data_IF_303346188263
#
_entry.id   IF_303346188263
#
_cell.length_a   1.000
_cell.length_b   1.000
_cell.length_c   1.000
_cell.angle_alpha   90.00
_cell.angle_beta   90.00
_cell.angle_gamma   90.00
#
_symmetry.space_group_name_H-M   'P 1'
#
loop_
_entity.id
_entity.type
_entity.pdbx_description
1 polymer ?
#
# COMPACT_ATOMS: atom_id res chain seq x y z
N UNK A 1 -18.66 9.78 -7.92
CA UNK A 1 -17.48 9.37 -8.56
C UNK A 1 -16.51 8.95 -7.19
N UNK A 2 -15.53 7.88 -8.12
CA UNK A 2 -14.27 7.52 -7.01
C UNK A 2 -13.12 8.37 -7.15
N UNK A 3 -13.31 8.94 -5.71
CA UNK A 3 -12.13 10.76 -5.34
C UNK A 3 -10.75 9.61 -5.13
N UNK A 4 -9.78 9.60 -5.81
CA UNK A 4 -8.17 9.24 -4.85
C UNK A 4 -7.94 10.56 -5.09
N UNK A 5 -7.94 10.81 -3.36
CA UNK A 5 -7.06 12.02 -3.12
C UNK A 5 -5.55 12.10 -3.14
N UNK A 6 -4.75 11.13 -3.57
CA UNK A 6 -3.00 10.97 -3.63
C UNK A 6 -2.64 11.92 -4.52
N UNK A 7 -3.35 12.46 -5.93
CA UNK A 7 -1.97 13.30 -6.79
C UNK A 7 -2.31 14.61 -6.46
N UNK A 8 -2.42 15.28 -5.32
CA UNK A 8 -2.08 16.98 -5.27
C UNK A 8 -1.25 17.09 -4.45
N UNK A 9 -0.19 16.83 -3.96
CA UNK A 9 0.62 17.35 -3.04
C UNK A 9 2.44 16.98 -2.79
N UNK A 10 2.90 16.54 -4.00
CA UNK A 10 3.78 16.05 -4.05
C UNK A 10 4.88 16.88 -2.96
N UNK A 11 4.85 18.25 -3.20
CA UNK A 11 5.84 19.29 -2.77
C UNK A 11 5.68 19.42 -1.39
N UNK A 12 4.70 19.05 -0.54
CA UNK A 12 4.25 19.36 0.71
C UNK A 12 4.61 17.85 1.52
N UNK A 13 4.73 16.79 1.10
CA UNK A 13 5.19 15.54 1.66
C UNK A 13 6.67 15.24 1.80
N UNK A 14 7.25 16.53 1.64
CA UNK A 14 8.61 15.87 1.48
C UNK A 14 9.46 16.26 3.13
N UNK A 15 8.81 17.32 3.39
CA UNK A 15 8.29 17.76 4.74
C UNK A 15 8.78 16.22 5.95
N UNK A 16 8.40 15.45 5.64
CA UNK A 16 7.86 14.09 6.41
C UNK A 16 9.17 13.42 6.51
N UNK A 17 10.17 13.13 5.35
CA UNK A 17 10.93 12.68 5.46
C UNK A 17 12.32 13.54 6.20
N UNK A 18 12.32 14.43 6.41
CA UNK A 18 13.40 15.60 7.32
C UNK A 18 13.76 14.37 8.47
N UNK A 19 14.66 13.99 8.29
CA UNK A 19 15.33 13.65 9.80
C UNK A 19 16.46 15.03 10.13
N UNK A 20 16.13 14.47 11.35
CA UNK A 20 16.80 15.87 12.36
C UNK A 20 17.89 16.75 11.52
N UNK A 21 18.66 16.28 10.42
CA UNK A 21 19.70 17.00 9.88
C UNK A 21 19.40 17.31 8.51
N UNK A 22 18.32 17.83 8.12
CA UNK A 22 18.51 17.77 6.26
C UNK A 22 18.74 19.63 6.03
N UNK A 23 19.41 20.19 5.35
CA UNK A 23 19.37 21.14 5.29
C UNK A 23 18.31 22.08 4.51
N UNK A 24 17.08 21.51 4.00
CA UNK A 24 16.12 22.11 3.56
C UNK A 24 14.90 21.96 4.86
N UNK A 25 15.55 21.96 6.13
CA UNK A 25 14.37 21.95 7.45
C UNK A 25 13.46 22.60 7.46
N UNK A 26 13.83 24.15 7.35
CA UNK A 26 13.22 25.24 6.73
C UNK A 26 11.86 25.64 6.24
N UNK A 27 11.82 24.72 5.61
CA UNK A 27 10.92 25.12 4.06
C UNK A 27 9.57 24.64 4.24
N UNK A 28 8.79 25.04 4.75
CA UNK A 28 7.27 24.85 4.54
C UNK A 28 6.57 23.69 5.31
N UNK A 29 7.22 23.57 6.78
CA UNK A 29 6.60 22.89 7.37
C UNK A 29 5.03 23.19 8.07
N UNK A 30 5.21 24.36 7.80
CA UNK A 30 3.67 25.19 7.80
C UNK A 30 2.26 24.01 7.17
N UNK A 31 3.11 23.56 5.25
CA UNK A 31 1.92 23.66 4.21
C UNK A 31 2.40 21.96 3.85
N UNK A 32 3.00 21.63 4.98
CA UNK A 32 3.17 20.03 4.41
C UNK A 32 2.04 19.09 5.11
N UNK A 33 1.38 18.14 4.46
CA UNK A 33 0.37 17.45 5.03
C UNK A 33 1.16 16.36 5.64
N UNK A 34 1.07 16.04 7.03
CA UNK A 34 1.14 14.48 7.49
C UNK A 34 0.53 13.41 6.78
N UNK A 35 1.21 12.25 7.07
CA UNK A 35 0.60 10.84 6.93
C UNK A 35 0.70 10.24 8.38
N UNK A 36 1.42 10.71 9.12
CA UNK A 36 1.36 10.09 10.37
C UNK A 36 -0.32 9.69 11.03
N UNK A 37 0.17 8.26 11.65
CA UNK A 37 1.10 7.45 12.31
C UNK A 37 1.78 6.69 10.97
N UNK A 38 1.39 6.84 9.77
CA UNK A 38 1.78 5.83 8.83
C UNK A 38 3.49 6.56 8.55
N UNK A 39 4.03 5.64 8.52
CA UNK A 39 5.52 5.45 8.10
C UNK A 39 5.66 6.20 6.24
N UNK A 40 6.78 6.81 6.41
CA UNK A 40 6.99 7.67 4.76
C UNK A 40 5.97 7.86 4.61
N UNK A 41 6.14 8.42 3.08
CA UNK A 41 5.02 9.36 2.12
C UNK A 41 5.18 8.76 0.73
N UNK A 42 4.90 9.54 -0.43
CA UNK A 42 5.56 9.68 -1.74
C UNK A 42 6.73 9.33 -1.85
N UNK A 43 6.81 7.88 -2.65
CA UNK A 43 8.34 7.25 -3.00
C UNK A 43 8.76 6.42 -1.90
N UNK A 44 7.79 6.51 -1.10
CA UNK A 44 8.35 4.52 -0.28
C UNK A 44 7.70 3.62 0.03
N UNK A 45 8.03 2.55 0.08
CA UNK A 45 7.37 1.60 -0.31
C UNK A 45 6.11 0.72 1.11
N UNK A 46 7.21 1.84 2.39
CA UNK A 46 6.18 2.05 3.61
C UNK A 46 4.97 2.41 3.46
N UNK A 47 3.93 1.94 4.42
CA UNK A 47 2.44 2.46 4.40
C UNK A 47 2.04 3.91 4.06
N UNK A 48 2.68 4.76 4.96
CA UNK A 48 2.72 6.34 4.24
C UNK A 48 3.16 6.77 2.67
N UNK A 49 3.90 5.76 2.28
CA UNK A 49 3.74 5.82 0.92
C UNK A 49 3.44 5.26 -0.58
N UNK A 50 2.16 4.46 0.23
CA UNK A 50 1.47 2.89 -0.66
C UNK A 50 -0.22 2.94 -0.41
N UNK A 51 -0.28 3.94 1.05
CA UNK A 51 -1.83 3.99 1.65
C UNK A 51 -2.57 4.91 1.56
N UNK A 52 -3.44 5.06 0.53
CA UNK A 52 -4.20 6.06 0.53
C UNK A 52 -5.96 5.77 0.73
N UNK A 53 -6.60 6.78 1.47
CA UNK A 53 -7.88 6.61 1.44
C UNK A 53 -8.54 6.37 0.04
N UNK A 54 -9.85 5.62 0.30
CA UNK A 54 -10.39 5.33 -0.34
C UNK A 54 -12.35 5.77 0.06
N UNK A 55 -13.02 6.88 -0.68
CA UNK A 55 -14.26 6.68 -0.64
C UNK A 55 -14.85 6.71 -2.11
N UNK A 56 -16.05 5.96 -1.26
CA UNK A 56 -16.81 5.07 -2.37
C UNK A 56 -18.56 5.14 -2.15
N UNK A 57 -19.19 6.04 -3.10
CA UNK A 57 -20.59 6.69 -2.49
C UNK A 57 -21.06 5.91 -4.03
N UNK A 58 -22.38 5.35 -3.22
CA UNK A 58 -22.94 4.41 -3.75
C UNK A 58 -24.18 4.25 -3.51
N UNK A 59 -25.02 5.18 -3.93
CA UNK A 59 -26.38 5.53 -3.53
C UNK A 59 -26.96 4.32 -3.79
N UNK A 60 -28.00 4.10 -2.50
CA UNK A 60 -29.15 2.89 -2.25
C UNK A 60 -28.31 1.44 -1.81
N UNK A 61 -26.96 1.25 -2.14
CA UNK A 61 -26.34 0.05 -2.45
C UNK A 61 -25.37 -0.02 -1.79
N UNK A 62 -24.76 1.38 -0.58
CA UNK A 62 -23.52 1.28 0.04
C UNK A 62 -24.51 1.98 1.74
N UNK A 63 -24.21 1.26 2.38
CA UNK A 63 -24.50 1.64 3.55
C UNK A 63 -23.99 3.32 4.00
N UNK A 64 -24.60 3.98 4.40
CA UNK A 64 -23.84 5.45 5.22
C UNK A 64 -23.26 5.65 6.14
N UNK A 65 -21.74 6.08 6.26
CA UNK A 65 -21.38 5.95 7.47
C UNK A 65 -20.05 4.68 7.72
N UNK A 66 -20.28 4.02 6.90
CA UNK A 66 -19.98 2.76 6.72
C UNK A 66 -17.76 2.95 6.88
N UNK A 67 -17.46 2.31 7.21
CA UNK A 67 -15.92 1.90 7.14
C UNK A 67 -15.54 0.19 7.05
N UNK A 68 -14.60 0.27 6.15
CA UNK A 68 -14.05 -1.20 5.76
C UNK A 68 -12.69 -0.85 6.11
N UNK A 69 -11.69 -2.30 6.48
CA UNK A 69 -10.55 -2.56 6.05
C UNK A 69 -10.10 -3.31 5.53
N UNK A 70 -10.82 -3.39 4.73
CA UNK A 70 -10.37 -4.34 3.54
C UNK A 70 -9.36 -4.06 2.37
N UNK A 71 -8.62 -4.82 2.27
CA UNK A 71 -7.10 -4.04 1.23
C UNK A 71 -7.84 -4.58 -0.01
N UNK A 72 -7.80 -2.96 -0.84
CA UNK A 72 -7.61 -2.78 -2.16
C UNK A 72 -6.71 -1.85 -2.72
N UNK A 73 -6.26 -2.49 -3.83
CA UNK A 73 -5.41 -2.06 -4.70
C UNK A 73 -6.53 -1.13 -6.10
N UNK A 74 -5.75 -0.15 -7.00
CA UNK A 74 -5.93 0.27 -8.18
C UNK A 74 -6.49 -0.71 -9.19
N UNK A 75 -6.28 -1.99 -9.18
CA UNK A 75 -6.09 -2.95 -10.04
C UNK A 75 -7.89 -4.03 -9.71
N UNK A 76 -7.90 -3.08 -8.28
CA UNK A 76 -9.22 -3.64 -7.87
C UNK A 76 -10.64 -3.05 -8.79
N UNK A 77 -10.27 -1.80 -9.21
CA UNK A 77 -11.33 -1.00 -9.10
C UNK A 77 -11.99 -1.34 -10.55
N UNK A 78 -11.44 -2.08 -11.28
CA UNK A 78 -12.07 -2.71 -12.91
C UNK A 78 -13.16 -3.67 -12.93
N UNK A 79 -12.40 -5.24 -11.75
CA UNK A 79 -13.75 -5.95 -11.63
C UNK A 79 -14.34 -5.93 -11.10
N UNK A 80 -14.54 -4.58 -10.36
CA UNK A 80 -15.51 -4.07 -9.13
C UNK A 80 -16.53 -3.24 -10.24
N UNK A 81 -16.06 -2.64 -10.83
CA UNK A 81 -17.11 -2.18 -11.81
C UNK A 81 -17.77 -2.83 -12.62
N UNK A 82 -17.05 -4.08 -13.14
CA UNK A 82 -17.77 -4.71 -13.81
C UNK A 82 -18.98 -5.73 -13.15
N UNK A 83 -18.75 -5.79 -11.42
CA UNK A 83 -19.63 -6.52 -10.57
C UNK A 83 -20.70 -5.55 -10.66
N UNK A 84 -20.25 -4.09 -10.22
CA UNK A 84 -21.20 -2.84 -9.44
C UNK A 84 -22.17 -2.89 -11.11
N UNK A 85 -22.50 -2.86 -12.15
CA UNK A 85 -22.75 -2.77 -13.52
C UNK A 85 -23.58 -4.02 -13.59
N UNK A 86 -23.41 -5.02 -13.15
CA UNK A 86 -23.90 -6.57 -13.55
C UNK A 86 -23.15 -6.92 -14.70
N UNK A 87 -22.04 -6.57 -15.16
CA UNK A 87 -21.36 -7.38 -16.29
C UNK A 87 -20.46 -8.45 -16.02
N UNK A 88 -20.08 -8.99 -17.08
CA UNK A 88 -19.78 -10.14 -16.63
C UNK A 88 -18.04 -10.01 -16.54
N UNK A 89 -17.36 -11.03 -15.47
CA UNK A 89 -15.83 -10.48 -15.12
C UNK A 89 -15.32 -10.76 -16.57
N UNK A 90 -13.76 -10.35 -16.83
CA UNK A 90 -13.18 -10.31 -17.87
C UNK A 90 -11.65 -10.75 -17.51
N UNK A 91 -11.57 -11.75 -16.50
CA UNK A 91 -10.48 -12.44 -16.47
C UNK A 91 -9.07 -12.11 -17.43
N UNK A 92 -9.17 -12.40 -18.33
CA UNK A 92 -7.75 -12.04 -19.29
C UNK A 92 -7.42 -10.21 -19.33
N UNK A 93 -8.33 -9.50 -18.41
CA UNK A 93 -8.04 -7.94 -18.64
C UNK A 93 -7.86 -7.69 -17.45
N UNK A 94 -8.05 -8.18 -16.03
CA UNK A 94 -7.88 -7.70 -14.90
C UNK A 94 -7.47 -9.06 -14.23
N UNK A 95 -5.85 -9.46 -14.64
CA UNK A 95 -5.22 -10.65 -13.80
C UNK A 95 -5.17 -10.56 -12.68
N UNK A 96 -5.16 -9.14 -11.97
CA UNK A 96 -4.17 -8.65 -10.97
C UNK A 96 -5.39 -8.19 -9.74
N UNK A 97 -6.49 -7.74 -10.49
CA UNK A 97 -7.53 -7.22 -9.50
C UNK A 97 -8.66 -8.37 -9.20
N UNK A 98 -8.79 -8.30 -8.21
CA UNK A 98 -9.62 -8.84 -7.05
C UNK A 98 -10.92 -7.96 -6.94
N UNK A 99 -12.26 -8.13 -7.22
CA UNK A 99 -13.58 -7.12 -6.86
C UNK A 99 -13.73 -7.32 -5.65
N UNK A 100 -13.49 -5.71 -5.00
CA UNK A 100 -14.56 -5.46 -3.37
C UNK A 100 -15.76 -5.21 -3.54
N UNK A 101 -16.48 -5.26 -4.26
CA UNK A 101 -17.68 -5.68 -3.88
C UNK A 101 -18.35 -6.14 -2.60
N UNK A 102 -17.64 -7.23 -1.89
CA UNK A 102 -18.50 -7.96 -0.93
C UNK A 102 -18.22 -6.61 0.15
N UNK A 103 -16.82 -5.92 0.21
CA UNK A 103 -16.42 -5.00 1.26
C UNK A 103 -17.69 -4.01 0.98
N UNK A 104 -17.99 -3.76 -0.10
CA UNK A 104 -18.82 -2.14 0.12
C UNK A 104 -20.24 -3.18 0.44
N UNK A 105 -20.77 -3.95 0.50
CA UNK A 105 -21.96 -4.22 1.26
C UNK A 105 -21.48 -5.26 2.60
N UNK A 106 -20.15 -4.68 3.51
CA UNK A 106 -20.02 -4.99 4.30
C UNK A 106 -19.78 -6.05 4.76
N UNK A 107 -19.43 -7.38 3.50
CA UNK A 107 -19.46 -8.94 3.30
C UNK A 107 -17.74 -8.53 3.80
N UNK A 108 -17.00 -9.93 4.51
CA UNK A 108 -15.92 -10.63 4.62
C UNK A 108 -15.29 -10.18 3.02
N UNK A 109 -14.28 -9.96 2.86
CA UNK A 109 -13.30 -9.66 2.04
C UNK A 109 -11.94 -9.98 1.39
N UNK A 110 -11.37 -11.04 1.07
CA UNK A 110 -9.79 -11.67 1.33
C UNK A 110 -9.33 -11.34 -0.27
N UNK A 111 -8.14 -10.38 -0.47
CA UNK A 111 -7.95 -10.22 -1.57
C UNK A 111 -6.63 -10.68 -1.91
N UNK A 112 -6.48 -11.67 -0.88
CA UNK A 112 -4.84 -12.19 -0.92
C UNK A 112 -3.71 -11.29 -0.85
N UNK A 113 -2.65 -11.56 -1.58
CA UNK A 113 -1.18 -10.79 -1.37
C UNK A 113 -1.37 -9.76 -2.18
N UNK A 114 -0.54 -8.14 -1.59
CA UNK A 114 -0.42 -7.61 -2.84
C UNK A 114 0.70 -7.20 -2.38
N UNK A 115 1.41 -6.98 -3.84
CA UNK A 115 2.77 -7.23 -4.28
C UNK A 115 3.33 -5.53 -4.67
N UNK A 116 4.82 -5.36 -4.44
CA UNK A 116 5.07 -3.67 -4.98
C UNK A 116 6.47 -3.98 -5.32
N UNK A 117 7.08 -3.80 -6.73
CA UNK A 117 8.23 -4.18 -7.79
C UNK A 117 8.79 -2.05 -7.73
N UNK A 118 9.63 -1.67 -6.73
CA UNK A 118 9.83 -0.68 -7.17
C UNK A 118 11.75 -0.31 -7.72
N UNK A 119 12.14 -0.95 -8.49
CA UNK A 119 13.80 -1.28 -9.27
C UNK A 119 14.42 -0.12 -9.30
N UNK A 120 13.91 1.40 -8.95
CA UNK A 120 14.71 2.26 -8.75
C UNK A 120 15.07 2.84 -8.04
N UNK A 121 15.65 4.37 -7.53
CA UNK A 121 15.74 4.98 -6.81
C UNK A 121 14.80 6.34 -6.68
N UNK A 122 14.25 6.79 -5.44
CA UNK A 122 13.45 7.44 -5.50
C UNK A 122 13.84 8.40 -5.20
N UNK A 123 14.06 9.51 -6.35
CA UNK A 123 14.41 11.12 -5.56
C UNK A 123 13.54 11.85 -4.92
N UNK A 124 12.51 11.41 -4.70
CA UNK A 124 11.44 11.98 -3.34
C UNK A 124 11.38 11.76 -2.60
N UNK A 125 11.74 10.39 -1.73
CA UNK A 125 11.75 9.77 -0.74
C UNK A 125 12.90 9.12 -0.17
N UNK A 126 14.41 9.19 -1.12
CA UNK A 126 15.50 8.23 -0.35
C UNK A 126 15.29 6.99 -0.67
N UNK A 127 13.54 6.18 -1.56
CA UNK A 127 14.04 4.72 -1.31
C UNK A 127 15.01 4.15 -2.02
N UNK A 128 15.58 3.27 -1.68
CA UNK A 128 16.75 2.29 -2.61
C UNK A 128 15.67 1.65 -3.29
N UNK A 129 16.39 0.95 -4.60
CA UNK A 129 15.58 -0.20 -4.91
C UNK A 129 14.95 -1.07 -4.45
N UNK A 130 13.72 -1.84 -4.30
CA UNK A 130 13.28 -2.56 -3.37
C UNK A 130 11.50 -3.13 -3.94
N UNK A 131 11.53 -4.29 -3.47
CA UNK A 131 9.98 -4.38 -2.96
C UNK A 131 9.31 -4.80 -1.92
N UNK A 132 8.48 -5.57 -2.05
CA UNK A 132 7.29 -5.43 -0.81
C UNK A 132 6.15 -6.35 -1.28
N UNK A 133 5.98 -7.04 -0.15
CA UNK A 133 4.25 -7.95 -0.09
C UNK A 133 3.71 -7.61 0.99
N UNK A 134 2.46 -7.66 1.20
CA UNK A 134 1.65 -7.74 2.00
C UNK A 134 0.65 -8.60 1.88
N UNK A 135 0.02 -9.62 3.27
CA UNK A 135 -0.53 -10.73 3.27
C UNK A 135 -1.22 -10.36 4.61
N UNK A 136 -2.76 -10.15 4.62
CA UNK A 136 -2.94 -9.60 5.34
C UNK A 136 -2.35 -8.79 6.09
N UNK A 137 -2.24 -8.90 7.94
CA UNK A 137 -1.78 -7.81 8.75
C UNK A 137 -0.08 -7.72 8.38
N UNK A 138 0.41 -8.89 7.91
CA UNK A 138 1.99 -8.98 7.91
C UNK A 138 2.02 -8.13 6.61
N UNK A 139 3.39 -7.21 6.25
CA UNK A 139 4.04 -6.68 5.39
C UNK A 139 5.61 -6.95 5.28
N UNK A 140 6.16 -7.16 4.36
CA UNK A 140 7.87 -7.29 4.64
C UNK A 140 7.93 -6.48 3.11
N UNK A 141 9.45 -5.52 3.36
CA UNK A 141 9.93 -5.08 2.51
C UNK A 141 11.36 -5.82 2.43
N UNK A 142 12.10 -5.79 0.90
CA UNK A 142 13.37 -5.90 1.06
C UNK A 142 13.86 -5.02 -0.05
N UNK A 143 14.97 -5.22 0.39
CA UNK A 143 16.07 -4.06 -0.05
C UNK A 143 17.23 -4.51 -1.26
N UNK A 144 16.93 -4.58 -2.39
CA UNK A 144 18.16 -5.30 -2.96
C UNK A 144 19.66 -5.04 -3.02
N UNK A 145 19.97 -3.79 -2.92
CA UNK A 145 21.18 -3.10 -2.81
C UNK A 145 22.42 -3.93 -1.55
N UNK A 146 21.34 -3.97 -0.64
CA UNK A 146 21.75 -4.77 0.73
C UNK A 146 21.12 -6.10 1.00
N UNK A 147 20.11 -6.82 -0.25
CA UNK A 147 19.48 -7.96 0.57
C UNK A 147 19.08 -7.88 2.14
N UNK A 148 18.33 -6.75 2.48
CA UNK A 148 18.04 -6.18 3.49
C UNK A 148 16.63 -6.88 3.50
N UNK A 149 15.89 -6.93 4.54
CA UNK A 149 14.32 -7.18 4.96
C UNK A 149 13.88 -6.96 5.78
N UNK A 150 12.77 -6.23 5.68
CA UNK A 150 11.81 -6.11 7.35
C UNK A 150 11.03 -6.48 6.68
N UNK A 151 10.34 -6.92 8.36
CA UNK A 151 9.07 -7.20 8.58
C UNK A 151 7.83 -6.78 9.71
N UNK A 152 6.99 -6.10 9.23
CA UNK A 152 6.13 -5.39 10.32
C UNK A 152 4.27 -6.15 10.87
N UNK A 153 3.93 -6.26 11.67
CA UNK A 153 2.40 -6.56 11.85
C UNK A 153 1.69 -5.38 11.72
N UNK A 154 0.89 -4.19 10.92
CA UNK A 154 0.28 -3.29 10.83
C UNK A 154 -0.99 -3.50 11.45
N UNK A 155 -1.43 -4.82 12.05
CA UNK A 155 -2.78 -4.36 13.15
C UNK A 155 -1.76 -4.08 14.69
N UNK A 156 -0.77 -4.20 15.23
CA UNK A 156 0.26 -3.64 16.26
C UNK A 156 0.65 -2.67 15.55
N UNK A 157 1.47 -2.36 14.92
CA UNK A 157 2.28 -1.25 14.47
C UNK A 157 2.00 -0.64 13.31
N UNK A 158 1.48 -0.10 12.82
CA UNK A 158 1.20 0.77 12.02
C UNK A 158 1.75 1.92 11.63
N UNK A 159 2.55 2.57 11.92
CA UNK A 159 3.80 2.94 11.97
C UNK A 159 5.20 2.46 11.63
N UNK A 160 5.07 1.17 11.54
CA UNK A 160 6.19 0.21 10.87
C UNK A 160 7.48 0.48 11.87
N UNK A 161 7.72 0.74 13.24
CA UNK A 161 8.52 1.07 14.06
C UNK A 161 8.96 -0.25 14.72
N UNK A 162 8.89 -1.38 14.59
CA UNK A 162 8.95 -2.29 15.12
C UNK A 162 9.30 -3.71 14.00
N UNK A 163 10.45 -3.66 13.66
CA UNK A 163 10.80 -4.45 12.78
C UNK A 163 11.34 -6.03 13.17
N UNK A 164 10.47 -7.31 12.62
CA UNK A 164 9.81 -8.34 13.29
C UNK A 164 10.87 -9.75 12.69
N UNK A 165 11.40 -9.08 11.49
CA UNK A 165 12.71 -10.14 10.58
C UNK A 165 13.13 -11.10 11.17
N UNK A 166 13.77 -10.70 12.33
CA UNK A 166 14.94 -11.79 13.47
C UNK A 166 13.80 -11.98 14.25
N UNK A 167 12.82 -11.73 14.65
CA UNK A 167 11.96 -12.51 16.10
C UNK A 167 10.77 -13.55 15.17
N UNK A 168 10.47 -13.26 13.67
CA UNK A 168 9.79 -14.11 12.75
C UNK A 168 10.55 -14.90 11.34
N UNK A 169 11.46 -15.62 12.02
CA UNK A 169 12.08 -16.07 10.73
C UNK A 169 11.27 -16.73 9.95
N UNK A 170 10.22 -17.75 10.12
CA UNK A 170 9.39 -18.58 9.29
C UNK A 170 8.76 -17.93 8.32
N UNK A 171 7.94 -16.40 8.78
CA UNK A 171 6.90 -15.73 8.67
C UNK A 171 7.83 -14.93 7.44
N UNK A 172 8.87 -13.91 7.95
CA UNK A 172 9.96 -13.72 6.99
C UNK A 172 10.01 -14.48 5.50
N UNK A 173 10.75 -16.06 5.85
CA UNK A 173 10.97 -16.68 5.15
C UNK A 173 9.83 -16.59 3.84
N UNK A 174 8.69 -16.93 4.61
CA UNK A 174 7.27 -17.41 3.76
C UNK A 174 7.40 -16.12 2.95
N UNK A 175 7.08 -14.89 3.41
CA UNK A 175 6.99 -13.69 2.52
C UNK A 175 7.70 -13.25 1.39
N UNK A 176 8.82 -13.48 1.48
CA UNK A 176 9.89 -13.42 1.08
C UNK A 176 10.10 -14.19 -0.01
N UNK A 177 10.08 -15.06 0.14
CA UNK A 177 9.37 -16.37 -1.03
C UNK A 177 8.71 -15.92 -1.92
N UNK A 178 7.61 -15.68 -1.42
CA UNK A 178 6.45 -15.34 -2.11
C UNK A 178 6.32 -14.53 -3.12
N UNK A 179 7.14 -13.06 -2.79
CA UNK A 179 7.66 -11.95 -3.36
C UNK A 179 8.69 -12.52 -4.20
N UNK A 180 9.72 -13.38 -4.36
CA UNK A 180 10.43 -14.20 -5.10
C UNK A 180 9.57 -14.31 -6.38
N UNK A 181 8.78 -15.66 -6.02
CA UNK A 181 8.19 -16.09 -6.76
C UNK A 181 7.13 -15.01 -7.61
N UNK A 182 6.72 -14.52 -7.02
CA UNK A 182 5.36 -13.40 -7.91
C UNK A 182 6.60 -12.57 -9.03
N UNK A 183 7.84 -12.07 -8.40
CA UNK A 183 8.42 -11.58 -9.14
C UNK A 183 9.13 -12.00 -10.44
N UNK A 184 9.42 -13.99 -10.54
CA UNK A 184 9.37 -13.87 -11.42
C UNK A 184 8.50 -14.41 -12.50
N UNK A 185 7.28 -14.22 -12.05
CA UNK A 185 6.08 -14.39 -12.47
C UNK A 185 5.45 -12.98 -14.03
N UNK A 186 6.29 -12.06 -13.24
CA UNK A 186 5.79 -11.30 -14.11
C UNK A 186 7.55 -10.09 -14.54
N UNK A 187 8.43 -10.48 -14.13
CA UNK A 187 9.73 -10.41 -15.09
C UNK A 187 9.81 -10.87 -16.13
#
# INVERSE_FOLDING_TARGET
>A
PLHSSAASDVYKRQNQYRGVNHPRKSLDSRFASSNLPLRGAKGWNYEGGVRVPLIVHWPGRTKPNSKSHALVTGTDYYPTLLEMTGLPALPEQHVDGVSFLPALRGKAHDRGAIYWHFPHYSNHGYQSPGGAIRLGKYKLLEYYEKGSVQLFDLEKDLGEQHDLSASKPDITAKLLKMLHDWRREVD
#
